data_IF_111660534607
#
_entry.id   IF_111660534607
#
_cell.length_a   1.000
_cell.length_b   1.000
_cell.length_c   1.000
_cell.angle_alpha   90.00
_cell.angle_beta   90.00
_cell.angle_gamma   90.00
#
_symmetry.space_group_name_H-M   'P 1'
#
loop_
_entity.id
_entity.type
_entity.pdbx_description
1 polymer ?
#
# COMPACT_ATOMS: atom_id res chain seq x y z
N UNK A 1 19.06 29.39 16.63
CA UNK A 1 18.29 29.39 14.89
C UNK A 1 16.77 29.38 15.08
N UNK A 2 16.50 30.85 14.94
CA UNK A 2 14.73 31.11 14.54
C UNK A 2 14.64 31.10 13.60
N UNK A 3 14.03 30.06 13.23
CA UNK A 3 12.98 30.02 11.60
C UNK A 3 12.50 31.40 11.71
N UNK A 4 12.53 32.84 12.20
CA UNK A 4 11.62 33.59 12.44
C UNK A 4 10.46 33.35 11.07
N UNK A 5 9.03 33.63 11.54
CA UNK A 5 8.04 33.83 10.54
C UNK A 5 8.06 35.07 9.48
N UNK A 6 9.13 35.63 9.46
CA UNK A 6 9.39 36.38 8.67
C UNK A 6 10.01 35.52 7.36
N UNK A 7 9.95 34.46 7.10
CA UNK A 7 10.69 33.31 6.11
C UNK A 7 9.45 33.10 5.29
N UNK A 8 8.25 33.08 5.89
CA UNK A 8 6.81 33.06 5.31
C UNK A 8 6.51 34.01 4.49
N UNK A 9 6.77 34.03 2.84
CA UNK A 9 5.95 35.25 2.28
C UNK A 9 3.88 35.66 3.13
N UNK A 10 4.35 36.47 3.41
CA UNK A 10 3.23 37.45 4.08
C UNK A 10 1.94 36.75 2.47
N UNK A 11 0.73 36.82 3.11
CA UNK A 11 -0.14 36.61 2.03
C UNK A 11 0.23 37.72 0.39
N UNK A 12 0.33 38.85 1.13
CA UNK A 12 0.83 39.19 -0.43
C UNK A 12 1.88 38.99 -1.19
N UNK A 13 3.05 38.13 -0.95
CA UNK A 13 3.77 37.88 -1.48
C UNK A 13 3.44 36.67 -2.33
N UNK A 14 2.94 35.99 -1.90
CA UNK A 14 2.15 34.78 -2.93
C UNK A 14 1.45 35.73 -3.77
N UNK A 15 0.37 36.72 -3.55
CA UNK A 15 -0.40 37.40 -4.93
C UNK A 15 1.18 37.66 -5.68
N UNK A 16 2.12 38.22 -5.49
CA UNK A 16 3.15 39.00 -6.24
C UNK A 16 3.66 37.79 -6.96
N UNK A 17 3.94 36.49 -6.58
CA UNK A 17 4.61 35.49 -6.75
C UNK A 17 3.22 34.90 -8.20
N UNK A 18 2.07 35.01 -8.00
CA UNK A 18 1.05 34.31 -8.51
C UNK A 18 1.06 35.40 -10.11
N UNK A 19 0.64 36.78 -9.36
CA UNK A 19 0.90 37.46 -10.80
C UNK A 19 1.96 37.42 -11.70
N UNK A 20 3.41 37.22 -11.01
CA UNK A 20 4.08 37.04 -11.67
C UNK A 20 3.97 35.60 -12.64
N UNK A 21 3.64 34.69 -11.99
CA UNK A 21 3.56 33.40 -12.90
C UNK A 21 2.18 33.38 -13.69
N UNK A 22 1.22 34.25 -13.31
CA UNK A 22 0.31 34.78 -14.44
C UNK A 22 0.52 35.41 -15.45
N UNK A 23 1.26 36.43 -15.40
CA UNK A 23 1.80 37.06 -16.71
C UNK A 23 2.93 35.79 -17.84
N UNK A 24 3.61 35.02 -16.72
CA UNK A 24 4.38 34.60 -18.08
C UNK A 24 3.17 33.09 -19.03
N UNK A 25 2.39 32.82 -18.28
CA UNK A 25 1.98 31.54 -18.58
C UNK A 25 0.62 32.55 -18.94
N UNK A 26 0.02 33.14 -18.37
CA UNK A 26 -1.57 33.46 -18.83
C UNK A 26 -2.58 33.48 -18.25
N UNK A 27 -3.54 34.34 -17.46
CA UNK A 27 -4.70 33.89 -16.42
C UNK A 27 -5.86 33.25 -16.98
N UNK A 28 -5.33 33.03 -18.80
CA UNK A 28 -6.49 31.97 -18.95
C UNK A 28 -5.98 30.46 -19.30
N UNK A 29 -4.42 30.42 -19.49
CA UNK A 29 -4.02 28.59 -19.29
C UNK A 29 -3.57 27.82 -17.78
N UNK A 30 -3.52 28.52 -16.66
CA UNK A 30 -3.72 27.96 -15.67
C UNK A 30 -4.91 27.47 -15.29
N UNK A 31 -6.54 28.13 -15.51
CA UNK A 31 -7.75 27.12 -15.32
C UNK A 31 -8.01 26.02 -16.33
N UNK A 32 -7.21 26.36 -17.51
CA UNK A 32 -7.48 25.42 -18.54
C UNK A 32 -6.66 23.84 -18.27
N UNK A 33 -5.70 24.06 -18.04
CA UNK A 33 -4.86 23.50 -17.49
C UNK A 33 -5.52 22.78 -15.85
N UNK A 34 -5.84 23.32 -15.04
CA UNK A 34 -6.61 22.91 -13.96
C UNK A 34 -7.86 22.01 -14.40
N UNK A 35 -8.62 22.42 -15.52
CA UNK A 35 -9.75 21.71 -16.06
C UNK A 35 -9.78 20.71 -16.07
N UNK A 36 -8.24 20.24 -17.49
CA UNK A 36 -7.87 19.54 -17.94
C UNK A 36 -7.47 18.61 -16.68
N UNK A 37 -6.55 18.68 -15.72
CA UNK A 37 -6.14 17.77 -14.94
C UNK A 37 -7.26 17.23 -14.27
N UNK A 38 -8.07 18.28 -13.73
CA UNK A 38 -9.14 18.28 -13.06
C UNK A 38 -10.22 16.83 -13.77
N UNK A 39 -10.23 16.85 -14.57
CA UNK A 39 -10.83 15.73 -15.49
C UNK A 39 -10.24 14.53 -15.14
N UNK A 40 -9.25 14.74 -15.82
CA UNK A 40 -8.05 13.51 -15.47
C UNK A 40 -7.64 12.76 -14.65
N UNK A 41 -7.79 13.29 -13.22
CA UNK A 41 -7.86 12.96 -11.98
C UNK A 41 -8.63 12.26 -11.45
N UNK A 42 -10.41 13.15 -12.39
CA UNK A 42 -11.58 12.58 -11.97
C UNK A 42 -12.07 10.73 -12.37
N UNK A 43 -11.78 10.90 -13.55
CA UNK A 43 -11.69 9.83 -14.39
C UNK A 43 -10.86 8.77 -13.85
N UNK A 44 -9.55 9.09 -13.68
CA UNK A 44 -8.76 7.84 -12.48
C UNK A 44 -9.28 7.75 -11.45
N UNK A 45 -10.08 8.16 -10.52
CA UNK A 45 -10.28 8.36 -9.34
C UNK A 45 -11.05 7.10 -9.72
N UNK A 46 -12.14 7.51 -10.55
CA UNK A 46 -13.54 6.40 -10.65
C UNK A 46 -12.85 5.34 -11.27
N UNK A 47 -11.94 4.99 -12.33
CA UNK A 47 -11.17 3.88 -12.18
C UNK A 47 -10.73 3.25 -11.37
N UNK A 48 -9.86 3.78 -10.01
CA UNK A 48 -9.13 3.56 -9.27
C UNK A 48 -10.23 2.80 -8.61
N UNK A 49 -11.40 3.46 -7.63
CA UNK A 49 -12.22 2.62 -6.89
C UNK A 49 -13.02 1.85 -7.68
N UNK A 50 -13.55 1.62 -9.06
CA UNK A 50 -14.19 0.42 -9.76
C UNK A 50 -12.71 -0.41 -9.37
N UNK A 51 -11.43 -0.69 -9.56
CA UNK A 51 -10.87 -1.75 -9.14
C UNK A 51 -10.47 -2.11 -7.99
N UNK A 52 -10.60 -1.03 -6.70
CA UNK A 52 -10.77 -1.48 -5.47
C UNK A 52 -12.32 -2.73 -5.10
N UNK A 53 -12.96 -1.92 -5.73
CA UNK A 53 -14.47 -2.96 -5.55
C UNK A 53 -14.67 -4.04 -5.90
N UNK A 54 -13.78 -4.10 -7.45
CA UNK A 54 -13.69 -5.65 -8.12
C UNK A 54 -13.03 -5.95 -7.15
N UNK A 55 -11.73 -6.00 -6.92
CA UNK A 55 -10.63 -6.64 -5.73
C UNK A 55 -11.66 -7.27 -4.51
N UNK A 56 -12.13 -6.01 -3.91
CA UNK A 56 -12.55 -6.36 -2.86
C UNK A 56 -14.03 -7.28 -2.48
N UNK A 57 -15.10 -7.36 -3.65
CA UNK A 57 -15.98 -8.46 -4.49
C UNK A 57 -15.31 -9.31 -4.50
N UNK A 58 -14.10 -9.77 -5.93
CA UNK A 58 -13.96 -10.83 -5.70
C UNK A 58 -13.01 -12.01 -4.55
N UNK A 59 -12.91 -11.25 -3.31
CA UNK A 59 -12.62 -12.27 -2.41
C UNK A 59 -13.85 -12.59 -1.51
N UNK A 60 -15.15 -12.43 -1.92
CA UNK A 60 -16.46 -12.59 -1.24
C UNK A 60 -16.91 -13.97 -1.95
N UNK A 61 -16.60 -14.47 -3.35
CA UNK A 61 -17.00 -15.50 -4.47
C UNK A 61 -16.28 -16.47 -4.24
N UNK A 62 -16.10 -16.96 -3.07
CA UNK A 62 -15.93 -18.53 -2.89
C UNK A 62 -16.52 -19.38 -1.98
N UNK A 63 -17.26 -19.62 -1.95
CA UNK A 63 -17.49 -20.46 -0.93
C UNK A 63 -16.52 -22.30 -1.51
N UNK A 64 -15.93 -21.70 -1.04
CA UNK A 64 -14.64 -23.16 -1.26
C UNK A 64 -15.52 -24.44 -0.18
N UNK A 65 -16.64 -24.63 -0.83
CA UNK A 65 -16.39 -26.75 -0.41
C UNK A 65 -15.04 -27.23 -0.55
N UNK A 66 -14.41 -27.07 0.47
CA UNK A 66 -13.06 -28.00 0.64
C UNK A 66 -13.29 -29.55 0.76
N UNK A 67 -12.96 -30.42 -0.49
CA UNK A 67 -13.18 -31.68 -0.45
C UNK A 67 -12.18 -32.12 0.38
N UNK A 68 -13.26 -32.58 1.54
CA UNK A 68 -12.81 -33.94 2.37
C UNK A 68 -11.30 -34.56 2.11
N UNK A 69 -10.60 -33.99 2.26
CA UNK A 69 -9.36 -34.81 2.29
C UNK A 69 -9.05 -35.22 3.72
N UNK A 70 -10.07 -35.99 4.69
CA UNK A 70 -9.90 -37.14 5.36
C UNK A 70 -8.97 -38.44 4.61
N UNK A 71 -7.84 -38.05 3.73
CA UNK A 71 -7.11 -39.02 3.29
C UNK A 71 -5.81 -39.24 4.34
N UNK A 72 -5.83 -40.02 5.09
CA UNK A 72 -4.66 -41.09 5.67
C UNK A 72 -2.79 -40.58 4.92
N UNK A 73 -2.58 -40.33 5.66
CA UNK A 73 -0.99 -40.47 5.46
C UNK A 73 -0.66 -41.57 6.29
N UNK A 74 -0.60 -42.48 5.66
CA UNK A 74 0.24 -43.64 6.95
C UNK A 74 1.69 -43.83 6.94
N UNK A 75 1.33 -44.18 8.89
CA UNK A 75 2.52 -44.40 9.15
C UNK A 75 3.46 -44.66 8.97
N UNK A 76 4.78 -44.52 9.24
CA UNK A 76 5.90 -44.93 10.03
C UNK A 76 6.11 -44.54 11.26
N UNK A 77 6.32 -45.82 12.26
CA UNK A 77 5.98 -45.38 13.98
C UNK A 77 7.47 -44.73 14.07
N UNK A 78 7.81 -43.82 14.65
CA UNK A 78 9.38 -43.39 15.45
C UNK A 78 8.98 -43.87 16.81
N UNK A 79 9.31 -45.65 16.90
CA UNK A 79 10.04 -45.85 17.74
C UNK A 79 10.66 -47.18 16.88
N UNK A 80 11.99 -47.23 17.63
CA UNK A 80 12.96 -48.04 17.44
C UNK A 80 13.89 -47.47 16.47
N UNK A 81 15.07 -46.50 17.03
CA UNK A 81 16.50 -46.50 16.34
C UNK A 81 16.83 -45.37 17.57
N UNK A 82 17.51 -46.37 18.02
CA UNK A 82 18.67 -45.65 19.18
C UNK A 82 18.54 -44.68 20.08
N UNK A 83 17.83 -45.14 21.49
CA UNK A 83 17.80 -45.45 22.63
C UNK A 83 19.33 -46.39 22.97
N UNK A 84 20.93 -46.03 22.80
CA UNK A 84 21.71 -46.54 23.34
C UNK A 84 22.99 -45.72 23.38
N UNK A 85 23.58 -45.42 24.74
CA UNK A 85 24.76 -45.15 24.86
C UNK A 85 25.27 -43.59 25.41
N UNK A 86 24.40 -43.20 26.66
CA UNK A 86 24.79 -42.28 26.99
C UNK A 86 24.76 -42.93 28.62
N UNK A 87 24.47 -43.75 28.82
CA UNK A 87 25.24 -44.31 30.28
C UNK A 87 26.54 -44.83 30.35
N UNK A 88 27.85 -44.36 30.84
CA UNK A 88 28.79 -44.52 31.29
C UNK A 88 30.07 -43.78 32.48
N UNK A 89 30.36 -43.72 33.25
CA UNK A 89 31.35 -43.05 33.95
C UNK A 89 31.06 -41.84 34.55
N UNK A 90 30.84 -41.72 36.02
CA UNK A 90 31.37 -42.75 36.80
C UNK A 90 32.92 -42.49 37.16
N UNK A 91 33.42 -41.56 37.40
CA UNK A 91 35.08 -41.79 37.84
C UNK A 91 35.77 -40.35 37.90
N UNK A 92 35.79 -40.59 39.50
CA UNK A 92 37.05 -39.55 40.73
C UNK A 92 36.53 -37.78 40.55
#
# INVERSE_FOLDING_TARGET
MKIDAALLPGGYEWIVILVVVLIFFGPKKLPELARGLGKGLREFRQASDEMVDTIKNADLEEPRELPSASESLPVTPSTEAAEAAQDRSDST
#
